data_IF_108570738745
#
_entry.id   IF_108570738745
#
_cell.length_a   1.000
_cell.length_b   1.000
_cell.length_c   1.000
_cell.angle_alpha   90.00
_cell.angle_beta   90.00
_cell.angle_gamma   90.00
#
_symmetry.space_group_name_H-M   'P 1'
#
loop_
_entity.id
_entity.type
_entity.pdbx_description
1 polymer ?
#
# COMPACT_ATOMS: atom_id res chain seq x y z
N UNK A 1 59.86 32.05 29.15
CA UNK A 1 61.10 31.39 30.19
C UNK A 1 59.92 30.26 30.76
N UNK A 2 60.24 29.06 30.15
CA UNK A 2 60.05 27.53 31.19
C UNK A 2 58.43 27.12 31.09
N UNK A 3 58.14 25.57 30.21
CA UNK A 3 58.70 24.30 30.80
C UNK A 3 59.23 23.89 31.68
N UNK A 4 57.99 23.01 32.20
CA UNK A 4 58.19 21.28 32.54
C UNK A 4 56.95 20.56 32.76
N UNK A 5 57.12 19.57 31.80
CA UNK A 5 56.87 18.54 31.34
C UNK A 5 57.23 17.62 32.48
N UNK A 6 56.40 16.26 32.97
CA UNK A 6 56.81 15.08 32.54
C UNK A 6 55.98 14.33 32.34
N UNK A 7 56.32 13.44 30.84
CA UNK A 7 55.76 11.69 31.13
C UNK A 7 56.77 10.83 31.26
N UNK A 8 56.73 9.85 31.10
CA UNK A 8 55.80 8.57 31.58
C UNK A 8 56.49 6.90 31.99
N UNK A 9 55.85 6.05 31.92
CA UNK A 9 56.13 4.57 31.37
C UNK A 9 55.76 3.85 32.87
N UNK A 10 55.68 2.51 33.02
CA UNK A 10 55.27 0.94 31.96
C UNK A 10 54.47 0.40 31.22
N UNK A 11 53.94 -0.08 30.39
CA UNK A 11 53.37 -2.13 30.47
C UNK A 11 53.93 -2.39 30.62
N UNK A 12 53.58 -3.80 31.17
CA UNK A 12 54.30 -5.37 31.04
C UNK A 12 53.41 -6.27 31.23
N UNK A 13 53.62 -6.83 29.73
CA UNK A 13 52.67 -8.09 29.13
C UNK A 13 52.88 -9.07 29.88
N UNK A 14 51.92 -10.40 30.29
CA UNK A 14 52.41 -11.44 30.57
C UNK A 14 50.86 -12.27 29.43
N UNK A 15 51.66 -13.35 28.70
CA UNK A 15 50.37 -14.27 27.64
C UNK A 15 50.39 -15.97 28.54
N UNK A 16 49.16 -15.84 28.02
CA UNK A 16 48.42 -17.17 27.36
C UNK A 16 48.63 -19.00 28.16
N UNK A 17 48.04 -19.43 28.33
CA UNK A 17 46.32 -19.96 28.03
C UNK A 17 45.63 -21.22 28.66
N UNK A 18 44.93 -22.04 28.05
CA UNK A 18 43.76 -22.10 28.80
C UNK A 18 42.85 -23.25 29.13
N UNK A 19 41.99 -23.09 29.92
CA UNK A 19 41.22 -24.50 30.72
C UNK A 19 39.74 -24.25 30.01
N UNK A 20 39.15 -25.42 29.53
CA UNK A 20 38.41 -26.32 29.30
C UNK A 20 37.25 -26.69 30.53
N UNK A 21 35.94 -26.15 30.08
CA UNK A 21 34.84 -27.18 30.81
C UNK A 21 33.65 -26.49 30.65
N UNK A 22 33.01 -27.01 29.43
CA UNK A 22 31.80 -27.75 29.24
C UNK A 22 30.49 -27.40 29.99
N UNK A 23 29.66 -26.61 29.22
CA UNK A 23 28.23 -26.70 29.62
C UNK A 23 27.35 -28.14 29.48
N UNK A 24 26.44 -28.59 30.29
CA UNK A 24 25.45 -29.13 29.51
C UNK A 24 24.06 -28.85 28.63
N UNK A 25 23.80 -29.53 28.02
CA UNK A 25 22.22 -29.58 27.08
C UNK A 25 22.06 -30.73 27.00
N UNK A 26 20.46 -30.92 26.64
CA UNK A 26 19.30 -31.57 27.72
C UNK A 26 19.13 -33.07 27.24
N UNK A 27 18.32 -33.30 27.89
CA UNK A 27 17.71 -34.38 27.62
C UNK A 27 17.19 -34.80 26.06
N UNK A 28 17.54 -35.97 25.63
CA UNK A 28 16.69 -36.57 25.02
C UNK A 28 16.32 -38.11 25.58
N UNK A 29 14.89 -38.29 25.00
CA UNK A 29 14.49 -39.91 25.90
C UNK A 29 14.90 -40.48 25.05
N UNK A 30 14.91 -41.91 25.03
CA UNK A 30 15.28 -43.08 24.00
C UNK A 30 14.34 -43.89 23.82
N UNK A 31 13.87 -44.19 22.53
CA UNK A 31 13.46 -45.57 22.06
C UNK A 31 13.89 -46.82 23.29
N UNK A 32 12.85 -47.71 23.38
CA UNK A 32 13.21 -49.02 23.49
C UNK A 32 11.92 -50.02 22.98
N UNK A 33 12.72 -50.73 21.98
CA UNK A 33 12.56 -51.90 21.46
C UNK A 33 12.54 -53.03 22.38
N UNK A 34 11.29 -53.60 22.08
CA UNK A 34 10.99 -55.31 21.94
C UNK A 34 10.26 -55.75 21.70
N UNK A 35 9.99 -57.23 21.28
CA UNK A 35 9.60 -57.82 20.21
C UNK A 35 8.31 -58.66 20.53
N UNK A 36 7.42 -58.86 19.70
CA UNK A 36 6.97 -59.99 19.02
C UNK A 36 5.53 -60.10 18.49
N UNK A 37 5.79 -60.99 17.19
CA UNK A 37 4.56 -62.06 16.98
C UNK A 37 3.44 -61.54 15.61
N UNK A 38 3.64 -61.93 14.37
CA UNK A 38 2.99 -61.96 13.52
C UNK A 38 2.35 -63.65 13.63
N UNK A 39 0.95 -63.78 12.76
CA UNK A 39 0.37 -63.77 11.51
C UNK A 39 -0.91 -63.51 11.41
N UNK A 40 -0.83 -62.58 10.91
CA UNK A 40 -2.69 -62.55 9.53
C UNK A 40 -2.68 -61.51 8.79
N UNK A 41 -2.70 -62.59 7.49
CA UNK A 41 -3.04 -61.93 6.05
C UNK A 41 -4.30 -61.98 5.75
N UNK A 42 -5.47 -60.58 5.43
CA UNK A 42 -6.29 -60.09 5.22
C UNK A 42 -6.27 -58.94 4.62
N UNK A 43 -6.29 -58.41 2.97
CA UNK A 43 -6.78 -57.55 2.34
C UNK A 43 -7.37 -56.52 3.10
N UNK A 44 -7.00 -55.57 2.05
CA UNK A 44 -7.08 -54.14 2.40
C UNK A 44 -8.45 -53.70 1.66
N UNK A 45 -9.88 -52.99 2.25
CA UNK A 45 -10.73 -52.08 1.54
C UNK A 45 -10.59 -50.32 1.83
N UNK A 46 -10.07 -49.94 0.52
CA UNK A 46 -10.18 -48.37 0.51
C UNK A 46 -11.37 -47.69 1.42
N UNK A 47 -10.88 -46.45 1.25
CA UNK A 47 -11.55 -45.29 2.51
C UNK A 47 -12.89 -45.25 2.20
N UNK A 48 -13.85 -45.36 2.66
CA UNK A 48 -15.30 -45.28 2.49
C UNK A 48 -15.72 -43.96 3.18
N UNK A 49 -16.28 -42.64 1.98
CA UNK A 49 -16.72 -41.62 2.44
C UNK A 49 -17.89 -41.73 3.29
N UNK A 50 -17.82 -40.81 4.57
CA UNK A 50 -18.74 -40.33 5.30
C UNK A 50 -19.92 -40.28 4.78
N UNK A 51 -21.02 -40.41 5.38
CA UNK A 51 -22.91 -40.28 5.25
C UNK A 51 -22.61 -38.44 4.76
N UNK A 52 -23.75 -38.10 4.09
CA UNK A 52 -23.65 -36.53 4.01
C UNK A 52 -24.72 -36.23 5.56
N UNK A 53 -23.88 -34.77 5.94
CA UNK A 53 -24.48 -34.51 6.94
C UNK A 53 -25.71 -33.78 6.06
N UNK A 54 -26.65 -33.52 7.18
CA UNK A 54 -28.19 -32.84 6.59
C UNK A 54 -27.71 -31.00 7.11
N UNK A 55 -28.03 -30.27 5.92
CA UNK A 55 -27.56 -28.87 5.76
C UNK A 55 -27.46 -27.89 7.37
N UNK A 56 -26.67 -27.71 7.52
CA UNK A 56 -27.02 -26.70 8.58
C UNK A 56 -27.55 -25.76 8.51
N UNK A 57 -28.54 -24.65 8.75
CA UNK A 57 -29.41 -23.98 8.73
C UNK A 57 -28.63 -22.43 9.32
N UNK A 58 -27.73 -22.03 8.13
CA UNK A 58 -27.43 -20.52 8.09
C UNK A 58 -27.89 -19.60 8.88
N UNK A 59 -28.03 -18.41 10.02
CA UNK A 59 -28.82 -17.58 9.69
C UNK A 59 -29.31 -16.86 9.26
N UNK A 60 -30.78 -16.39 8.62
CA UNK A 60 -30.68 -15.11 7.57
C UNK A 60 -29.99 -13.91 7.54
N UNK A 61 -29.63 -13.60 8.88
CA UNK A 61 -28.68 -12.47 8.66
C UNK A 61 -27.53 -12.52 8.41
N UNK A 62 -26.48 -13.92 8.67
CA UNK A 62 -25.44 -14.09 7.52
C UNK A 62 -25.23 -14.18 5.98
N UNK A 63 -26.67 -14.62 5.92
CA UNK A 63 -26.83 -14.56 4.38
C UNK A 63 -26.92 -13.18 3.83
N UNK A 64 -26.84 -11.64 4.79
CA UNK A 64 -27.00 -10.24 4.09
C UNK A 64 -26.09 -10.13 4.45
N UNK A 65 -24.97 -10.51 5.62
CA UNK A 65 -23.96 -10.28 5.08
C UNK A 65 -22.53 -10.68 4.06
N UNK A 66 -23.00 -11.99 3.60
CA UNK A 66 -22.86 -12.39 2.62
C UNK A 66 -23.07 -11.73 1.44
N UNK A 67 -24.06 -11.57 1.15
CA UNK A 67 -24.88 -10.61 0.20
C UNK A 67 -24.23 -9.01 -0.23
N UNK A 68 -23.60 -8.66 1.19
CA UNK A 68 -23.28 -7.47 1.33
C UNK A 68 -21.42 -7.72 1.12
N UNK A 69 -20.75 -9.14 0.84
CA UNK A 69 -19.91 -9.14 1.18
C UNK A 69 -19.39 -9.83 -0.58
N UNK A 70 -20.36 -10.42 -1.27
CA UNK A 70 -20.70 -9.86 -3.07
C UNK A 70 -20.50 -9.18 -3.75
N UNK A 71 -20.79 -8.25 -3.07
CA UNK A 71 -21.64 -6.82 -3.88
C UNK A 71 -19.97 -6.32 -3.66
N UNK A 72 -19.03 -6.11 -2.69
CA UNK A 72 -17.57 -5.94 -1.88
C UNK A 72 -16.43 -6.47 -2.88
N UNK A 73 -16.86 -8.13 -2.81
CA UNK A 73 -15.62 -8.57 -3.87
C UNK A 73 -15.56 -9.17 -4.98
N UNK A 74 -16.70 -8.44 -5.84
CA UNK A 74 -16.15 -8.60 -7.04
C UNK A 74 -16.67 -9.78 -7.93
N UNK A 75 -16.62 -11.26 -6.89
CA UNK A 75 -17.07 -12.47 -7.55
C UNK A 75 -18.11 -12.39 -8.41
N UNK A 76 -18.07 -12.74 -9.61
CA UNK A 76 -19.68 -13.81 -10.39
C UNK A 76 -20.24 -14.05 -9.62
N UNK A 77 -21.67 -13.80 -8.97
CA UNK A 77 -22.53 -15.17 -9.00
C UNK A 77 -23.04 -15.73 -10.04
N UNK A 78 -22.98 -17.12 -9.77
CA UNK A 78 -23.54 -17.78 -10.96
C UNK A 78 -24.60 -18.16 -9.79
N UNK A 79 -26.25 -17.80 -10.76
CA UNK A 79 -27.42 -18.56 -10.70
C UNK A 79 -27.69 -19.31 -11.10
N UNK A 80 -27.70 -20.71 -9.89
CA UNK A 80 -28.67 -21.65 -10.63
C UNK A 80 -29.74 -21.11 -11.36
N UNK A 81 -29.75 -21.27 -12.25
CA UNK A 81 -31.35 -21.08 -13.34
C UNK A 81 -31.82 -22.73 -13.07
N UNK A 82 -33.01 -22.49 -13.13
CA UNK A 82 -34.02 -23.81 -13.10
C UNK A 82 -33.92 -24.34 -14.38
N UNK A 83 -33.27 -25.30 -15.15
CA UNK A 83 -33.54 -26.22 -16.21
C UNK A 83 -34.54 -26.95 -16.22
N UNK A 84 -35.69 -26.53 -16.52
CA UNK A 84 -36.28 -27.20 -17.80
C UNK A 84 -35.64 -27.95 -18.40
N UNK A 85 -36.06 -29.55 -18.53
CA UNK A 85 -35.38 -30.48 -19.43
C UNK A 85 -36.23 -29.75 -21.08
N UNK A 86 -35.18 -29.71 -22.38
CA UNK A 86 -35.42 -30.13 -23.48
C UNK A 86 -33.87 -30.74 -24.03
N UNK A 87 -33.97 -31.76 -24.96
CA UNK A 87 -32.53 -32.48 -25.70
C UNK A 87 -32.11 -32.20 -27.15
N UNK A 88 -31.35 -31.97 -27.26
CA UNK A 88 -31.07 -32.96 -28.31
C UNK A 88 -31.11 -31.70 -29.07
N UNK A 89 -29.62 -31.63 -30.40
CA UNK A 89 -29.21 -31.51 -31.36
C UNK A 89 -27.89 -30.97 -31.90
N UNK A 90 -26.71 -31.43 -32.69
CA UNK A 90 -25.33 -31.26 -32.34
C UNK A 90 -25.03 -30.23 -34.08
N UNK A 91 -23.97 -29.70 -33.70
CA UNK A 91 -23.75 -28.37 -34.65
C UNK A 91 -23.07 -28.96 -36.33
N UNK A 92 -23.43 -27.81 -37.20
CA UNK A 92 -22.75 -27.85 -38.42
C UNK A 92 -21.47 -27.86 -38.62
N UNK A 93 -20.49 -28.26 -39.25
CA UNK A 93 -19.37 -28.06 -39.63
C UNK A 93 -18.91 -26.55 -40.84
N UNK A 94 -17.63 -26.99 -40.62
CA UNK A 94 -17.58 -25.40 -41.64
C UNK A 94 -16.97 -25.77 -43.29
N UNK A 95 -17.28 -24.84 -44.24
CA UNK A 95 -16.70 -24.70 -45.52
C UNK A 95 -16.32 -23.94 -45.79
N UNK A 96 -15.08 -23.98 -47.20
CA UNK A 96 -13.59 -23.13 -47.16
C UNK A 96 -14.27 -22.16 -48.25
N UNK A 97 -13.00 -21.47 -48.39
CA UNK A 97 -12.31 -20.06 -49.16
C UNK A 97 -12.68 -20.76 -50.19
N UNK A 98 -12.58 -19.08 -51.36
CA UNK A 98 -12.02 -18.89 -52.56
C UNK A 98 -11.82 -17.13 -52.94
N UNK A 99 -10.63 -17.50 -53.77
CA UNK A 99 -9.78 -16.17 -54.00
C UNK A 99 -10.73 -15.52 -55.30
N UNK A 100 -10.87 -13.97 -55.81
CA UNK A 100 -9.71 -13.83 -56.85
C UNK A 100 -9.89 -12.05 -57.17
N UNK A 101 -9.56 -11.41 -57.90
CA UNK A 101 -9.42 -10.22 -58.58
C UNK A 101 -9.93 -9.10 -58.51
N UNK A 102 -8.40 -8.70 -58.55
CA UNK A 102 -8.44 -6.80 -58.93
C UNK A 102 -8.75 -6.47 -60.51
N UNK A 103 -8.30 -5.18 -61.03
CA UNK A 103 -8.46 -4.78 -61.96
C UNK A 103 -7.54 -2.95 -61.61
N UNK A 104 -7.09 -2.85 -62.59
CA UNK A 104 -5.57 -1.98 -62.53
C UNK A 104 -5.52 -0.72 -63.24
N UNK A 105 -5.94 0.30 -62.67
CA UNK A 105 -5.01 1.83 -63.90
C UNK A 105 -6.02 2.19 -65.12
N UNK A 106 -6.18 3.39 -65.21
CA UNK A 106 -4.45 4.49 -65.50
C UNK A 106 -5.17 5.82 -64.50
N UNK A 107 -3.77 6.71 -64.42
CA UNK A 107 -4.17 7.56 -64.14
C UNK A 107 -4.26 9.33 -64.60
N UNK A 108 -4.09 10.15 -64.08
CA UNK A 108 -3.34 11.50 -64.58
C UNK A 108 -4.35 12.46 -63.37
N UNK A 109 -3.80 13.93 -63.10
CA UNK A 109 -3.30 14.92 -62.86
C UNK A 109 -4.46 15.83 -61.53
N UNK A 110 -3.75 16.40 -61.49
CA UNK A 110 -4.07 17.52 -60.15
C UNK A 110 -5.58 17.99 -59.22
N UNK A 111 -4.65 18.15 -58.01
CA UNK A 111 -5.00 19.53 -57.54
C UNK A 111 -4.66 19.46 -55.98
N UNK A 112 -3.21 19.99 -55.80
CA UNK A 112 -3.32 21.10 -54.47
C UNK A 112 -4.15 21.55 -53.55
N UNK A 113 -4.48 21.03 -52.21
CA UNK A 113 -5.00 22.46 -51.80
C UNK A 113 -4.82 21.88 -50.18
N UNK A 114 -3.85 22.27 -49.75
CA UNK A 114 -2.72 22.70 -48.36
C UNK A 114 -3.93 21.94 -47.36
N UNK A 115 -2.70 21.16 -46.64
CA UNK A 115 -2.89 21.26 -45.27
C UNK A 115 -2.25 22.26 -44.69
N UNK A 116 -3.11 23.16 -43.53
CA UNK A 116 -2.85 23.57 -42.72
C UNK A 116 -2.52 23.05 -41.28
N UNK A 117 -1.12 22.94 -41.59
CA UNK A 117 -0.24 21.98 -39.99
C UNK A 117 -0.47 22.81 -38.87
N UNK A 118 -1.46 22.29 -38.31
CA UNK A 118 -2.21 22.33 -36.74
C UNK A 118 -1.12 22.08 -36.21
N UNK A 119 0.25 23.44 -36.12
CA UNK A 119 1.61 23.40 -35.20
C UNK A 119 0.95 23.04 -33.65
N UNK A 120 0.49 22.32 -33.01
CA UNK A 120 0.46 21.68 -32.01
C UNK A 120 1.95 21.62 -31.66
N UNK A 121 2.72 22.58 -31.48
CA UNK A 121 4.12 22.65 -30.55
C UNK A 121 3.89 21.39 -29.30
N UNK A 122 4.81 20.40 -29.11
CA UNK A 122 4.44 19.39 -28.52
C UNK A 122 5.38 19.99 -27.56
N UNK A 123 5.38 20.68 -26.44
CA UNK A 123 5.97 21.69 -25.45
C UNK A 123 6.78 20.13 -24.96
N UNK A 124 8.13 19.70 -24.81
CA UNK A 124 8.83 19.19 -24.30
C UNK A 124 8.99 19.15 -22.72
N UNK A 125 8.79 18.30 -22.19
CA UNK A 125 8.53 18.42 -20.58
C UNK A 125 10.07 18.92 -20.21
N UNK A 126 9.61 19.64 -18.51
CA UNK A 126 11.18 19.93 -18.56
C UNK A 126 11.44 18.35 -17.19
N UNK A 127 13.02 17.90 -17.21
CA UNK A 127 13.10 16.97 -16.54
C UNK A 127 13.78 16.91 -15.62
N UNK A 128 13.26 16.17 -14.33
CA UNK A 128 14.05 16.11 -13.13
C UNK A 128 14.37 14.62 -12.55
N UNK A 129 15.40 15.11 -12.95
CA UNK A 129 16.59 13.46 -11.55
C UNK A 129 16.68 13.49 -10.74
N UNK A 130 15.86 11.97 -10.03
CA UNK A 130 15.91 12.08 -8.53
C UNK A 130 17.21 10.88 -8.70
N UNK A 131 18.25 11.19 -8.09
CA UNK A 131 19.33 10.14 -7.90
C UNK A 131 19.56 9.78 -6.40
N UNK A 132 19.36 8.70 -6.06
CA UNK A 132 19.86 8.13 -4.70
C UNK A 132 20.73 6.77 -4.72
N UNK A 133 21.57 6.35 -3.81
CA UNK A 133 22.40 5.39 -3.22
C UNK A 133 21.36 3.92 -2.70
N UNK A 134 19.92 4.37 -2.33
CA UNK A 134 19.09 3.99 -1.41
C UNK A 134 18.09 3.63 -2.83
N UNK A 135 17.00 3.46 -2.40
CA UNK A 135 15.45 3.03 -3.43
C UNK A 135 15.29 4.64 -3.86
N UNK A 136 15.77 5.36 -3.72
CA UNK A 136 14.82 6.72 -4.06
C UNK A 136 13.35 7.41 -4.13
N UNK A 137 12.84 6.59 -2.83
CA UNK A 137 11.66 6.99 -2.25
C UNK A 137 11.43 8.34 -1.74
N UNK A 138 12.68 8.80 -0.90
CA UNK A 138 12.18 9.54 -0.28
C UNK A 138 12.42 11.03 -0.82
N UNK A 139 13.38 10.96 -1.97
CA UNK A 139 13.39 12.23 -3.27
C UNK A 139 12.24 12.12 -4.14
N UNK A 140 11.58 11.14 -4.32
CA UNK A 140 10.54 11.14 -5.31
C UNK A 140 9.33 11.94 -4.27
N UNK A 141 9.02 10.63 -2.86
CA UNK A 141 8.15 11.60 -2.20
C UNK A 141 8.23 13.05 -1.46
N UNK A 142 9.67 14.03 -1.61
CA UNK A 142 9.72 15.20 -1.47
C UNK A 142 9.45 16.01 -2.72
N UNK A 143 9.80 15.53 -3.77
CA UNK A 143 9.69 15.94 -5.08
C UNK A 143 8.00 15.93 -5.50
N UNK A 144 7.22 15.04 -5.50
CA UNK A 144 6.06 15.08 -5.30
C UNK A 144 5.39 16.12 -4.71
N UNK A 145 6.07 16.04 -3.39
CA UNK A 145 5.20 17.17 -2.73
C UNK A 145 5.76 18.75 -2.75
N UNK A 146 6.71 19.13 -3.52
CA UNK A 146 6.92 20.18 -4.14
C UNK A 146 6.34 20.53 -5.53
N UNK A 147 6.07 19.36 -6.21
CA UNK A 147 5.34 19.83 -7.41
C UNK A 147 3.84 20.24 -7.30
N UNK A 148 3.16 19.66 -6.05
CA UNK A 148 2.01 20.48 -5.61
C UNK A 148 1.96 22.02 -5.66
N UNK A 149 3.11 22.48 -5.20
CA UNK A 149 3.00 24.18 -5.76
C UNK A 149 3.29 24.42 -7.04
N UNK A 150 2.71 23.73 -7.88
CA UNK A 150 2.73 23.99 -9.36
C UNK A 150 1.66 23.41 -9.74
N UNK A 151 0.41 22.63 -8.93
CA UNK A 151 -0.88 22.49 -9.49
C UNK A 151 -1.59 22.89 -10.69
N UNK A 152 -1.72 24.51 -10.68
CA UNK A 152 -2.07 25.45 -11.55
C UNK A 152 -1.89 25.62 -12.81
N UNK A 153 0.27 25.19 -12.82
CA UNK A 153 0.37 25.31 -14.34
C UNK A 153 0.65 23.47 -14.75
N UNK A 154 0.99 22.98 -13.87
CA UNK A 154 0.53 21.53 -13.84
C UNK A 154 -0.83 20.88 -14.80
N UNK A 155 -1.99 21.47 -14.37
CA UNK A 155 -3.07 21.11 -14.89
C UNK A 155 -3.16 21.74 -16.19
N UNK A 156 -2.92 22.98 -16.28
CA UNK A 156 -3.10 23.58 -17.79
C UNK A 156 -2.20 23.15 -18.95
N UNK A 157 -1.36 22.42 -18.33
CA UNK A 157 -0.24 22.01 -18.99
C UNK A 157 0.73 22.93 -19.74
N UNK A 158 0.79 23.91 -19.20
CA UNK A 158 1.90 25.18 -19.45
C UNK A 158 3.02 25.09 -18.63
N UNK A 159 3.91 23.92 -17.67
CA UNK A 159 4.80 23.40 -17.77
C UNK A 159 4.61 22.00 -17.64
N UNK A 160 4.65 21.54 -18.59
CA UNK A 160 4.95 19.45 -18.50
C UNK A 160 6.25 19.20 -17.82
N UNK A 161 5.98 18.17 -16.33
CA UNK A 161 7.44 18.29 -16.02
C UNK A 161 7.41 16.00 -16.53
N UNK A 162 8.65 16.06 -16.33
CA UNK A 162 9.01 14.75 -16.68
C UNK A 162 10.00 14.17 -15.57
N UNK A 163 9.57 13.16 -14.50
CA UNK A 163 10.31 12.43 -13.68
C UNK A 163 11.26 11.65 -13.80
N UNK A 164 12.86 10.99 -13.45
CA UNK A 164 13.40 10.01 -13.91
C UNK A 164 14.14 9.61 -12.38
N UNK A 165 13.93 8.55 -12.22
CA UNK A 165 14.10 7.85 -10.72
C UNK A 165 15.61 6.97 -10.95
N UNK A 166 16.71 7.60 -10.34
CA UNK A 166 17.77 6.19 -10.30
C UNK A 166 18.41 5.54 -9.14
N UNK A 167 17.64 4.70 -8.81
CA UNK A 167 18.15 4.41 -7.75
C UNK A 167 19.45 2.96 -7.81
N UNK A 168 19.76 2.74 -6.00
CA UNK A 168 21.23 2.20 -5.88
C UNK A 168 22.51 2.82 -6.43
N UNK A 169 22.59 3.90 -6.93
CA UNK A 169 23.69 4.88 -7.38
C UNK A 169 24.69 4.67 -6.11
N UNK A 170 25.09 3.45 -5.72
CA UNK A 170 26.70 3.34 -5.13
C UNK A 170 27.99 3.36 -5.55
N UNK A 171 28.03 3.55 -6.81
CA UNK A 171 29.66 4.30 -7.58
C UNK A 171 29.30 5.33 -8.27
N UNK A 172 30.82 5.52 -8.34
CA UNK A 172 31.35 6.79 -9.26
C UNK A 172 31.04 7.64 -10.55
N UNK A 173 30.94 5.82 -11.04
CA UNK A 173 31.09 5.85 -12.64
C UNK A 173 29.76 6.23 -13.45
N UNK A 174 28.76 5.45 -12.53
CA UNK A 174 27.37 5.59 -12.52
C UNK A 174 26.89 6.88 -12.51
N UNK A 175 27.25 7.58 -11.45
CA UNK A 175 26.86 9.10 -10.91
C UNK A 175 27.44 9.88 -11.63
N UNK A 176 28.94 9.98 -12.32
CA UNK A 176 29.05 10.54 -13.72
C UNK A 176 28.06 10.10 -14.77
N UNK A 177 27.94 9.16 -15.13
CA UNK A 177 27.04 9.07 -16.32
C UNK A 177 25.73 9.90 -16.36
N UNK A 178 24.97 9.57 -15.09
CA UNK A 178 23.99 10.06 -14.64
C UNK A 178 23.87 11.58 -14.78
N UNK A 179 24.49 12.01 -14.29
CA UNK A 179 25.00 13.65 -14.43
C UNK A 179 25.42 14.37 -15.72
N UNK A 180 26.28 13.62 -16.54
CA UNK A 180 26.19 13.82 -18.08
C UNK A 180 25.21 13.92 -18.84
N UNK A 181 24.32 12.43 -19.09
CA UNK A 181 22.78 12.72 -19.03
C UNK A 181 22.06 13.69 -19.03
N UNK A 182 21.92 14.09 -17.81
CA UNK A 182 20.99 15.31 -17.24
C UNK A 182 21.85 16.05 -17.76
N UNK A 183 22.70 16.72 -18.09
CA UNK A 183 23.55 17.80 -19.02
C UNK A 183 22.53 17.84 -20.06
N UNK A 184 23.14 16.80 -21.15
CA UNK A 184 22.32 17.08 -22.04
C UNK A 184 21.04 17.21 -22.38
N UNK A 185 19.99 16.95 -21.45
CA UNK A 185 18.90 16.78 -21.39
C UNK A 185 17.77 18.26 -20.90
N UNK A 186 19.31 18.79 -19.69
CA UNK A 186 18.83 20.06 -19.49
C UNK A 186 18.01 20.15 -18.13
N UNK A 187 18.16 18.62 -17.23
CA UNK A 187 17.32 18.61 -16.55
C UNK A 187 17.63 18.98 -15.20
N UNK A 188 16.92 19.13 -13.79
CA UNK A 188 17.28 19.03 -12.81
C UNK A 188 17.77 18.11 -11.81
N UNK A 189 18.73 17.91 -11.36
CA UNK A 189 19.02 16.85 -10.13
C UNK A 189 18.93 17.11 -8.84
N UNK A 190 18.47 15.96 -8.37
CA UNK A 190 17.67 16.13 -7.04
C UNK A 190 18.26 14.83 -6.74
N UNK A 191 18.87 15.03 -5.28
CA UNK A 191 19.80 13.68 -5.30
C UNK A 191 19.77 13.37 -3.30
N UNK A 192 19.86 12.02 -2.98
CA UNK A 192 20.01 11.74 -1.75
C UNK A 192 20.82 10.39 -2.03
N UNK A 193 22.23 11.55 -1.02
CA UNK A 193 23.41 10.56 -1.19
C UNK A 193 23.96 10.25 0.46
N UNK A 194 24.20 9.64 1.11
CA UNK A 194 24.35 9.34 2.48
C UNK A 194 25.85 9.37 2.24
N UNK A 195 26.93 8.77 1.18
CA UNK A 195 28.57 9.43 1.48
C UNK A 195 28.75 10.60 1.08
N UNK A 196 29.48 11.56 1.87
CA UNK A 196 29.80 12.55 1.61
C UNK A 196 30.49 12.63 0.63
N UNK A 197 31.57 11.94 -0.29
CA UNK A 197 32.37 12.11 -0.65
C UNK A 197 31.39 11.79 -1.91
N UNK A 198 30.71 11.22 -2.50
CA UNK A 198 29.81 11.13 -3.34
C UNK A 198 28.58 12.08 -3.55
N UNK A 199 28.31 12.78 -2.66
CA UNK A 199 27.35 14.23 -2.47
C UNK A 199 28.18 15.56 -2.87
N UNK A 200 29.45 15.67 -2.06
CA UNK A 200 30.52 16.48 -2.63
C UNK A 200 30.41 16.54 -4.26
N UNK A 201 31.01 14.92 -5.17
CA UNK A 201 31.06 15.10 -6.01
C UNK A 201 30.13 15.25 -6.98
N UNK A 202 28.73 14.87 -6.87
CA UNK A 202 27.46 15.18 -6.84
C UNK A 202 27.73 16.58 -7.74
N UNK A 203 27.34 17.27 -6.46
CA UNK A 203 27.41 18.82 -6.96
C UNK A 203 28.39 19.33 -7.43
N UNK A 204 30.06 19.22 -7.49
CA UNK A 204 30.67 19.60 -8.15
C UNK A 204 30.91 19.08 -9.67
N UNK A 205 30.37 18.15 -9.94
CA UNK A 205 30.13 17.33 -11.28
C UNK A 205 29.05 18.49 -12.05
N UNK A 206 27.70 18.53 -10.97
CA UNK A 206 26.58 19.20 -11.60
C UNK A 206 27.28 20.62 -12.01
N UNK A 207 27.88 21.38 -10.79
CA UNK A 207 28.81 22.67 -11.19
C UNK A 207 29.61 22.49 -12.27
N UNK A 208 30.28 21.77 -12.48
CA UNK A 208 31.51 22.12 -14.09
C UNK A 208 30.63 21.40 -15.40
N UNK A 209 28.98 20.99 -15.34
CA UNK A 209 28.24 20.55 -16.24
C UNK A 209 27.26 21.64 -16.50
N UNK A 210 26.89 22.42 -15.65
CA UNK A 210 25.83 23.54 -15.79
C UNK A 210 25.25 23.01 -15.50
N UNK A 211 24.44 21.80 -14.93
CA UNK A 211 23.50 21.36 -14.29
C UNK A 211 22.96 22.00 -13.00
N UNK A 212 21.32 22.04 -12.99
CA UNK A 212 21.18 22.45 -11.36
C UNK A 212 20.91 21.21 -10.57
N UNK A 213 21.07 21.45 -9.45
CA UNK A 213 21.22 20.51 -8.36
C UNK A 213 20.76 20.96 -6.83
N UNK A 214 20.37 20.04 -6.33
CA UNK A 214 20.16 20.35 -4.71
C UNK A 214 20.08 18.92 -3.99
N UNK A 215 20.64 18.66 -3.11
CA UNK A 215 20.92 17.66 -2.07
C UNK A 215 19.41 17.89 -1.45
N UNK A 216 18.43 16.79 -1.17
CA UNK A 216 17.18 17.29 -0.74
C UNK A 216 17.69 16.76 1.12
N UNK A 217 18.29 15.64 1.48
CA UNK A 217 18.56 14.92 2.77
C UNK A 217 19.57 15.58 3.97
N UNK A 218 20.65 16.15 3.09
CA UNK A 218 22.03 16.86 3.93
C UNK A 218 21.43 18.20 5.16
N UNK A 219 20.85 18.56 4.53
CA UNK A 219 20.29 19.70 5.77
C UNK A 219 19.30 19.42 6.71
N UNK A 220 18.92 18.08 6.61
CA UNK A 220 18.17 17.40 7.45
C UNK A 220 18.56 16.85 8.74
N UNK A 221 19.69 15.90 7.66
CA UNK A 221 20.63 14.80 8.28
C UNK A 221 21.53 16.05 9.33
N UNK A 222 22.11 17.00 9.38
CA UNK A 222 22.81 17.37 9.48
C UNK A 222 22.21 18.26 10.86
N UNK A 223 20.90 19.16 10.89
CA UNK A 223 20.13 19.12 11.84
C UNK A 223 20.14 18.01 13.00
N UNK A 224 19.50 17.46 12.54
CA UNK A 224 19.80 15.64 13.51
C UNK A 224 20.94 15.55 14.08
N UNK A 225 21.86 15.80 13.36
CA UNK A 225 23.73 15.50 13.87
C UNK A 225 23.59 16.24 15.09
N UNK A 226 23.48 17.34 14.63
CA UNK A 226 24.00 18.99 15.77
C UNK A 226 23.02 18.40 16.78
N UNK A 227 22.04 18.43 16.82
CA UNK A 227 21.02 18.20 17.77
C UNK A 227 20.91 17.02 18.80
N UNK A 228 21.25 15.32 18.35
CA UNK A 228 22.09 14.43 18.98
C UNK A 228 23.29 14.63 19.64
N UNK A 229 24.40 15.36 18.75
CA UNK A 229 25.86 15.52 19.24
C UNK A 229 26.58 14.57 18.64
N UNK A 230 25.80 13.72 17.82
CA UNK A 230 26.48 12.14 16.93
C UNK A 230 26.85 12.98 15.46
N UNK A 231 28.01 12.78 15.01
CA UNK A 231 28.17 13.03 13.38
C UNK A 231 27.40 11.81 12.64
N UNK A 232 27.08 11.78 11.51
CA UNK A 232 26.11 10.93 10.51
C UNK A 232 26.78 9.73 10.11
N UNK A 233 26.28 8.62 9.72
CA UNK A 233 27.53 7.40 9.69
C UNK A 233 28.20 7.15 8.39
N UNK A 234 27.43 7.88 7.48
CA UNK A 234 27.75 8.07 5.71
C UNK A 234 27.96 6.90 4.69
N UNK A 235 27.07 5.86 5.52
CA UNK A 235 27.13 4.56 5.21
C UNK A 235 25.88 4.80 4.30
N UNK A 236 25.32 4.02 2.93
CA UNK A 236 23.89 4.03 2.63
C UNK A 236 23.74 2.52 3.22
N UNK A 237 21.91 2.68 3.00
CA UNK A 237 21.28 1.27 3.87
C UNK A 237 21.78 0.46 2.70
N UNK A 238 21.93 0.35 1.25
CA UNK A 238 22.69 -0.64 0.33
C UNK A 238 23.66 -1.34 1.09
N UNK A 239 24.83 -0.59 1.67
CA UNK A 239 25.78 -0.85 1.89
C UNK A 239 26.04 -2.47 2.56
N UNK A 240 27.05 -3.19 2.42
CA UNK A 240 27.20 -4.62 2.52
C UNK A 240 27.15 -5.12 4.02
N UNK A 241 27.82 -4.36 4.54
CA UNK A 241 28.17 -4.17 6.06
C UNK A 241 26.54 -3.74 7.39
N UNK A 242 25.54 -3.11 6.41
CA UNK A 242 24.37 -2.57 6.55
C UNK A 242 23.31 -3.76 6.42
N UNK A 243 23.33 -4.19 5.23
CA UNK A 243 22.42 -5.27 4.72
C UNK A 243 22.01 -6.43 5.98
N UNK A 244 22.94 -6.81 6.24
CA UNK A 244 23.04 -7.85 8.15
C UNK A 244 22.46 -7.33 9.07
N UNK A 245 21.54 -5.96 8.80
CA UNK A 245 21.35 -5.65 10.07
C UNK A 245 20.07 -5.69 10.46
N UNK A 246 19.30 -6.82 11.57
CA UNK A 246 17.90 -7.02 11.76
C UNK A 246 16.93 -5.84 11.47
N UNK A 247 15.82 -6.77 10.76
CA UNK A 247 14.55 -5.61 10.97
C UNK A 247 14.20 -5.55 12.01
N UNK A 248 13.79 -4.32 11.96
CA UNK A 248 13.04 -3.42 13.39
C UNK A 248 12.34 -4.68 14.10
N UNK A 249 11.87 -4.20 15.32
CA UNK A 249 11.13 -4.99 15.86
C UNK A 249 9.32 -4.03 15.10
N UNK A 250 9.33 -2.91 14.69
CA UNK A 250 8.66 -2.03 14.06
C UNK A 250 8.34 -2.35 13.04
N UNK A 251 8.86 -2.89 11.75
CA UNK A 251 8.73 -3.72 10.56
C UNK A 251 7.66 -5.22 10.90
N UNK A 252 8.20 -5.63 11.78
CA UNK A 252 7.65 -7.14 12.08
C UNK A 252 6.00 -6.25 12.69
N UNK A 253 5.69 -5.15 13.23
CA UNK A 253 4.82 -5.02 14.02
C UNK A 253 3.88 -4.39 12.84
N UNK A 254 4.58 -4.14 11.63
CA UNK A 254 3.51 -3.37 10.42
C UNK A 254 3.07 -4.70 9.54
N UNK A 255 4.00 -5.68 9.65
CA UNK A 255 3.57 -6.52 9.12
C UNK A 255 2.21 -7.77 9.34
N UNK A 256 2.85 -8.05 11.21
CA UNK A 256 1.23 -8.14 11.82
C UNK A 256 -0.13 -7.29 11.47
N UNK A 257 0.29 -6.49 11.44
CA UNK A 257 -1.28 -4.99 11.34
C UNK A 257 -1.46 -5.22 10.16
N UNK A 258 -0.65 -5.61 9.23
CA UNK A 258 -1.36 -5.77 7.59
C UNK A 258 -1.68 -7.34 7.48
N UNK A 259 -1.50 -8.11 8.09
CA UNK A 259 -1.77 -9.63 7.89
C UNK A 259 -3.50 -9.65 9.10
N UNK A 260 -3.26 -8.77 10.31
CA UNK A 260 -4.90 -8.79 10.74
C UNK A 260 -5.77 -7.86 9.94
N UNK A 261 -5.09 -7.36 9.13
CA UNK A 261 -6.43 -5.92 8.66
C UNK A 261 -6.90 -6.50 7.32
N UNK A 262 -6.00 -7.04 6.50
CA UNK A 262 -6.26 -7.76 5.38
C UNK A 262 -7.18 -9.58 5.63
N UNK A 263 -7.21 -9.91 6.68
CA UNK A 263 -7.93 -11.22 7.23
C UNK A 263 -9.43 -10.10 7.74
N UNK A 264 -9.27 -9.13 8.10
CA UNK A 264 -10.55 -8.82 8.84
C UNK A 264 -11.52 -7.55 7.62
N UNK A 265 -11.26 -7.19 6.52
CA UNK A 265 -11.81 -6.80 5.36
C UNK A 265 -12.68 -7.70 5.18
N UNK A 266 -12.79 -8.61 4.66
CA UNK A 266 -13.61 -9.52 4.50
C UNK A 266 -15.00 -10.06 5.34
N UNK A 267 -15.08 -9.16 6.36
CA UNK A 267 -15.80 -9.33 7.42
C UNK A 267 -16.16 -10.59 8.37
N UNK A 268 -14.91 -10.95 8.52
CA UNK A 268 -14.36 -11.74 9.39
C UNK A 268 -14.60 -11.82 10.70
N UNK A 269 -15.58 -12.22 11.72
CA UNK A 269 -15.60 -12.78 13.22
C UNK A 269 -15.85 -11.29 14.13
N UNK A 270 -16.63 -11.01 14.67
CA UNK A 270 -17.24 -9.59 15.55
C UNK A 270 -15.95 -9.96 16.56
N UNK A 271 -15.52 -11.09 16.90
CA UNK A 271 -14.48 -11.28 18.20
C UNK A 271 -13.68 -10.49 17.59
N UNK A 272 -12.64 -10.30 16.43
CA UNK A 272 -11.67 -9.39 16.65
C UNK A 272 -11.54 -7.89 16.35
N UNK A 273 -13.21 -7.69 16.84
CA UNK A 273 -12.67 -5.91 16.58
C UNK A 273 -12.21 -5.44 18.48
N UNK A 274 -12.04 -6.31 19.45
CA UNK A 274 -11.24 -6.23 20.26
C UNK A 274 -9.86 -6.11 20.27
N UNK A 275 -9.06 -7.05 19.33
CA UNK A 275 -7.65 -6.58 18.84
C UNK A 275 -7.55 -5.62 18.39
N UNK A 276 -8.45 -4.95 16.98
CA UNK A 276 -8.09 -3.71 16.41
C UNK A 276 -8.06 -2.76 17.14
N UNK A 277 -6.79 -1.81 16.68
CA UNK A 277 -6.37 -0.46 17.21
C UNK A 277 -7.09 0.63 16.60
N UNK A 278 -7.21 0.32 15.48
CA UNK A 278 -8.75 1.34 15.02
C UNK A 278 -10.11 0.32 13.80
N UNK A 279 -10.98 1.02 14.18
CA UNK A 279 -11.91 0.62 14.09
C UNK A 279 -13.17 2.06 12.80
N UNK A 280 -12.96 1.14 11.47
CA UNK A 280 -13.93 2.37 10.28
C UNK A 280 -15.08 2.07 10.20
N UNK A 281 -15.93 2.31 10.59
CA UNK A 281 -17.54 2.31 10.27
C UNK A 281 -17.80 3.37 8.90
N UNK A 282 -19.04 2.59 8.15
CA UNK A 282 -19.72 3.87 7.24
C UNK A 282 -19.73 3.11 6.46
N UNK A 283 -20.88 3.20 5.19
CA UNK A 283 -21.42 2.89 4.11
C UNK A 283 -20.82 2.65 2.74
N UNK A 284 -20.97 1.71 2.19
CA UNK A 284 -20.51 1.06 0.90
C UNK A 284 -19.67 2.33 0.36
N UNK A 285 -18.46 2.05 -0.10
CA UNK A 285 -17.59 2.88 -1.01
C UNK A 285 -17.04 4.19 0.02
N UNK A 286 -17.04 4.37 0.85
CA UNK A 286 -16.63 5.66 1.72
C UNK A 286 -14.86 4.84 1.75
N UNK A 287 -14.19 4.27 0.94
CA UNK A 287 -12.82 3.85 0.91
C UNK A 287 -12.31 3.28 2.28
N UNK A 288 -13.04 2.53 2.67
CA UNK A 288 -12.33 1.97 4.08
C UNK A 288 -11.55 1.05 3.74
N UNK A 289 -11.62 0.23 2.58
CA UNK A 289 -10.70 -1.10 2.17
C UNK A 289 -9.09 -0.11 2.37
N UNK A 290 -8.77 0.97 1.47
CA UNK A 290 -7.73 1.49 0.74
C UNK A 290 -7.18 2.36 2.47
N UNK A 291 -7.80 2.57 3.12
CA UNK A 291 -7.48 3.50 4.05
C UNK A 291 -7.36 2.96 5.08
N UNK A 292 -7.69 1.40 5.47
CA UNK A 292 -7.28 0.46 6.36
C UNK A 292 -6.33 -0.24 5.89
N UNK A 293 -5.62 -0.53 4.59
CA UNK A 293 -4.25 -0.91 4.48
C UNK A 293 -3.65 0.22 4.50
N UNK A 294 -3.62 1.35 3.92
CA UNK A 294 -2.93 2.21 4.42
C UNK A 294 -2.18 2.63 5.85
N UNK A 295 -3.50 2.70 6.88
CA UNK A 295 -3.37 2.78 8.09
C UNK A 295 -2.26 1.65 8.50
N UNK A 296 -3.00 0.13 8.33
CA UNK A 296 -1.96 -0.92 8.68
C UNK A 296 -0.56 -1.09 7.83
N UNK A 297 -0.48 -0.40 6.92
CA UNK A 297 1.36 -0.16 6.52
C UNK A 297 2.35 0.86 7.52
N UNK A 298 1.28 1.75 8.16
CA UNK A 298 1.81 2.57 9.37
C UNK A 298 1.95 1.76 10.78
N UNK A 299 1.55 0.19 11.01
CA UNK A 299 1.50 0.09 12.00
C UNK A 299 0.08 -0.77 12.35
N UNK A 300 -1.01 0.11 12.24
CA UNK A 300 -2.63 -0.11 13.47
C UNK A 300 -3.40 -0.89 12.47
N UNK A 301 -3.75 -2.46 13.54
CA UNK A 301 -4.45 -3.36 13.49
C UNK A 301 -5.89 -2.53 13.18
N UNK A 302 -6.55 -2.94 12.05
CA UNK A 302 -7.67 -1.96 11.48
C UNK A 302 -8.55 -3.25 11.42
N UNK A 303 -10.05 -2.18 11.63
CA UNK A 303 -11.27 -3.73 11.53
C UNK A 303 -12.10 -2.79 10.56
N UNK A 304 -12.73 -3.15 9.36
CA UNK A 304 -13.82 -2.49 8.67
C UNK A 304 -14.99 -2.87 9.19
N UNK A 305 -16.17 -2.25 9.36
CA UNK A 305 -17.64 -2.29 10.05
C UNK A 305 -18.43 -1.55 9.19
N UNK A 306 -19.27 -2.56 7.95
CA UNK A 306 -19.93 -1.69 6.80
C UNK A 306 -21.43 -1.24 7.58
N UNK A 307 -21.53 -0.42 7.24
CA UNK A 307 -23.12 -0.05 7.30
C UNK A 307 -24.13 -0.28 6.13
N UNK A 308 -24.97 -1.00 6.79
CA UNK A 308 -26.34 -1.74 5.36
C UNK A 308 -27.26 -1.62 6.09
N UNK A 309 -28.03 -0.84 4.97
CA UNK A 309 -29.67 -0.87 5.85
C UNK A 309 -30.23 -1.91 6.02
N UNK A 310 -31.19 -2.08 7.07
CA UNK A 310 -31.54 -3.29 7.47
C UNK A 310 -30.56 -4.43 8.34
N UNK A 311 -29.50 -4.19 8.56
CA UNK A 311 -28.83 -4.87 9.16
C UNK A 311 -28.04 -4.23 10.26
N UNK A 312 -28.32 -5.22 11.57
CA UNK A 312 -27.75 -4.84 12.83
C UNK A 312 -26.05 -4.60 12.81
N UNK A 313 -25.56 -3.94 13.08
CA UNK A 313 -24.32 -3.81 13.48
C UNK A 313 -24.16 -4.97 14.95
N UNK A 314 -22.98 -5.45 14.53
CA UNK A 314 -22.98 -6.62 15.35
C UNK A 314 -22.39 -5.88 17.25
N UNK A 315 -23.27 -6.41 18.27
CA UNK A 315 -23.11 -6.15 19.44
C UNK A 315 -21.68 -5.70 20.01
N UNK A 316 -20.70 -6.89 19.31
CA UNK A 316 -19.08 -6.53 20.24
C UNK A 316 -18.76 -4.79 19.65
N UNK A 317 -19.71 -4.05 18.66
CA UNK A 317 -18.61 -3.20 18.31
C UNK A 317 -19.04 -2.02 19.30
N UNK A 318 -20.08 -2.29 19.93
CA UNK A 318 -20.78 -1.19 21.44
C UNK A 318 -19.86 -1.72 22.52
N UNK A 319 -19.43 -2.91 22.72
CA UNK A 319 -18.50 -3.84 23.33
C UNK A 319 -17.46 -3.50 23.63
N UNK A 320 -16.96 -2.94 22.54
CA UNK A 320 -15.57 -2.66 22.55
C UNK A 320 -15.28 -1.14 23.10
N UNK A 321 -13.65 -1.11 22.92
CA UNK A 321 -13.32 0.58 23.60
C UNK A 321 -14.32 1.58 22.90
N UNK A 322 -14.90 2.65 22.97
CA UNK A 322 -15.36 3.69 21.99
C UNK A 322 -14.77 4.31 21.30
N UNK A 323 -13.41 4.90 21.68
CA UNK A 323 -12.46 5.89 21.36
C UNK A 323 -11.59 5.49 20.21
N UNK A 324 -11.66 4.10 19.99
CA UNK A 324 -11.40 3.84 18.91
C UNK A 324 -11.82 3.77 17.72
N UNK A 325 -13.26 3.75 17.52
CA UNK A 325 -14.27 3.86 16.21
C UNK A 325 -14.27 5.18 15.93
N UNK A 326 -14.32 5.50 14.25
CA UNK A 326 -14.14 6.24 13.38
C UNK A 326 -15.19 5.74 12.27
N UNK A 327 -16.32 6.65 12.48
CA UNK A 327 -17.48 6.63 11.64
C UNK A 327 -16.68 7.49 10.14
N UNK A 328 -17.09 7.16 8.99
CA UNK A 328 -16.69 7.86 7.39
C UNK A 328 -18.15 8.25 6.82
N UNK A 329 -17.97 9.30 6.33
CA UNK A 329 -19.09 9.82 5.61
C UNK A 329 -18.92 10.45 4.20
N UNK A 330 -19.43 10.47 3.07
CA UNK A 330 -19.40 10.71 1.89
C UNK A 330 -20.33 11.66 1.41
N UNK A 331 -19.87 12.40 0.41
CA UNK A 331 -21.11 14.03 -0.32
C UNK A 331 -21.96 12.70 -1.27
N UNK A 332 -23.18 12.73 -1.10
CA UNK A 332 -24.08 11.73 -1.88
C UNK A 332 -23.73 11.84 -3.55
N UNK A 333 -23.44 12.90 -4.20
CA UNK A 333 -23.74 12.77 -5.14
C UNK A 333 -21.53 12.66 -5.46
N UNK A 334 -20.89 12.70 -4.81
CA UNK A 334 -19.85 11.91 -5.29
C UNK A 334 -19.43 9.74 -5.11
N UNK A 335 -20.58 10.21 -4.10
CA UNK A 335 -20.75 8.20 -3.36
C UNK A 335 -21.39 7.98 -5.16
N UNK A 336 -22.55 8.37 -5.17
CA UNK A 336 -23.13 8.26 -6.77
C UNK A 336 -21.89 8.13 -7.67
N UNK A 337 -21.64 8.80 -7.87
CA UNK A 337 -20.74 8.81 -8.88
C UNK A 337 -19.71 7.06 -8.86
N UNK A 338 -18.82 7.06 -7.76
CA UNK A 338 -18.26 6.25 -7.32
C UNK A 338 -18.82 5.09 -7.74
N UNK A 339 -20.05 4.81 -7.47
CA UNK A 339 -20.94 3.93 -7.34
C UNK A 339 -21.61 3.35 -8.98
N UNK A 340 -21.74 4.27 -9.61
CA UNK A 340 -22.20 3.91 -10.78
C UNK A 340 -21.08 3.79 -11.96
N UNK A 341 -19.85 3.93 -11.79
CA UNK A 341 -18.38 3.29 -12.47
C UNK A 341 -17.76 2.43 -11.60
N UNK A 342 -18.20 1.90 -10.78
CA UNK A 342 -17.98 0.48 -10.35
C UNK A 342 -19.23 -0.61 -10.83
N UNK A 343 -20.37 -0.35 -11.28
CA UNK A 343 -21.39 -1.01 -11.23
C UNK A 343 -21.27 -1.25 -12.89
N UNK A 344 -20.72 -0.07 -13.55
CA UNK A 344 -20.32 -0.80 -14.49
C UNK A 344 -19.01 -1.70 -15.14
N UNK A 345 -18.34 -1.22 -14.18
CA UNK A 345 -17.22 -2.39 -13.98
C UNK A 345 -17.86 -3.74 -13.74
N UNK A 346 -18.43 -4.03 -13.41
CA UNK A 346 -19.31 -5.28 -12.73
C UNK A 346 -19.91 -6.26 -13.12
N UNK A 347 -20.27 -5.82 -14.13
CA UNK A 347 -21.94 -5.58 -15.28
C UNK A 347 -22.80 -6.07 -14.16
N UNK A 348 -23.37 -5.20 -13.09
CA UNK A 348 -24.36 -6.02 -12.65
C UNK A 348 -25.93 -5.67 -13.50
N UNK A 349 -26.69 -6.56 -13.78
CA UNK A 349 -28.08 -6.00 -14.24
C UNK A 349 -28.81 -4.29 -13.91
N UNK A 350 -29.67 -4.29 -14.82
CA UNK A 350 -30.11 -2.92 -14.51
C UNK A 350 -30.93 -2.56 -13.54
N UNK A 351 -31.39 -3.48 -12.95
CA UNK A 351 -32.56 -3.82 -11.85
C UNK A 351 -31.59 -3.41 -10.47
N UNK A 352 -30.07 -4.18 -10.70
CA UNK A 352 -29.48 -4.42 -9.45
C UNK A 352 -28.66 -2.68 -9.38
N UNK A 353 -28.57 -1.95 -10.19
CA UNK A 353 -27.69 -0.90 -10.58
C UNK A 353 -28.47 0.17 -10.35
N UNK A 354 -30.41 0.18 -10.34
CA UNK A 354 -31.15 1.29 -10.01
C UNK A 354 -31.19 0.60 -8.81
N UNK A 355 -31.56 -0.18 -7.88
CA UNK A 355 -31.61 -0.12 -6.01
C UNK A 355 -30.27 0.45 -5.57
N UNK A 356 -29.15 0.20 -6.05
CA UNK A 356 -27.29 0.56 -5.23
C UNK A 356 -27.11 1.85 -5.81
N UNK A 357 -27.39 2.49 -6.87
CA UNK A 357 -26.51 3.88 -7.29
C UNK A 357 -27.56 4.63 -7.65
N UNK A 358 -28.89 4.80 -6.97
CA UNK A 358 -30.18 5.95 -7.41
C UNK A 358 -29.68 6.61 -6.14
N UNK A 359 -29.99 8.03 -6.54
CA UNK A 359 -29.57 9.03 -5.42
C UNK A 359 -30.41 8.99 -4.27
N UNK A 360 -31.44 8.34 -4.46
CA UNK A 360 -32.79 8.22 -3.37
C UNK A 360 -32.12 7.50 -2.62
N UNK A 361 -31.84 5.92 -2.50
CA UNK A 361 -30.89 4.97 -2.02
C UNK A 361 -30.18 5.76 -1.50
N UNK A 362 -29.11 5.76 -1.75
CA UNK A 362 -27.47 6.70 -1.42
C UNK A 362 -28.06 7.64 -0.79
N UNK A 363 -29.04 8.70 0.01
CA UNK A 363 -29.83 9.33 1.08
C UNK A 363 -30.25 8.98 1.54
N UNK A 364 -30.94 7.66 1.55
CA UNK A 364 -31.42 6.90 2.50
C UNK A 364 -30.49 6.31 3.45
N UNK A 365 -29.38 6.11 2.87
CA UNK A 365 -28.25 4.92 3.25
C UNK A 365 -27.38 5.54 4.56
N UNK A 366 -26.98 7.05 3.90
CA UNK A 366 -26.16 7.67 4.62
C UNK A 366 -27.10 8.55 5.48
N UNK A 367 -28.17 8.73 5.43
CA UNK A 367 -29.40 9.43 6.65
C UNK A 367 -29.45 8.13 7.78
N UNK A 368 -29.24 6.93 7.35
CA UNK A 368 -29.54 5.51 8.39
C UNK A 368 -28.11 5.94 8.74
N UNK A 369 -26.75 5.82 8.23
CA UNK A 369 -25.39 5.86 8.80
C UNK A 369 -25.32 7.20 10.00
N UNK A 370 -25.79 8.07 9.61
CA UNK A 370 -25.82 9.22 10.41
C UNK A 370 -26.68 9.19 11.09
N UNK A 371 -27.71 8.90 11.47
CA UNK A 371 -28.47 8.51 13.00
C UNK A 371 -27.66 7.14 13.98
N UNK A 372 -26.92 6.77 13.16
CA UNK A 372 -26.28 5.49 14.08
C UNK A 372 -25.16 6.47 14.51
N UNK A 373 -24.05 7.40 13.77
CA UNK A 373 -23.05 8.35 14.19
C UNK A 373 -23.89 9.23 15.46
N UNK A 374 -25.16 9.64 14.98
CA UNK A 374 -25.75 10.68 16.19
C UNK A 374 -25.94 10.04 17.56
N UNK A 375 -26.37 8.85 17.23
CA UNK A 375 -26.52 7.65 18.70
C UNK A 375 -24.94 7.44 19.56
N UNK A 376 -24.01 7.38 18.77
CA UNK A 376 -22.56 7.29 19.32
C UNK A 376 -21.59 8.76 19.50
N UNK A 377 -21.97 9.50 19.89
CA UNK A 377 -21.26 11.01 19.70
C UNK A 377 -19.59 10.74 20.15
N UNK A 378 -19.38 10.18 20.54
CA UNK A 378 -17.77 9.56 21.16
C UNK A 378 -17.17 9.36 19.51
N UNK A 379 -17.95 8.52 18.40
CA UNK A 379 -17.19 8.20 17.71
C UNK A 379 -16.71 9.66 16.73
N UNK A 380 -15.94 9.63 16.27
CA UNK A 380 -15.73 11.32 14.91
C UNK A 380 -16.03 10.60 13.58
N UNK A 381 -16.66 11.60 13.23
CA UNK A 381 -17.58 11.33 12.01
C UNK A 381 -16.41 12.18 10.90
N UNK A 382 -15.65 11.65 10.20
CA UNK A 382 -15.09 12.34 9.09
C UNK A 382 -15.78 12.27 7.80
N UNK A 383 -15.43 13.12 6.94
CA UNK A 383 -15.84 12.97 5.79
C UNK A 383 -15.02 13.31 4.87
N UNK A 384 -14.98 12.25 3.76
CA UNK A 384 -13.91 12.16 2.96
C UNK A 384 -14.29 12.08 1.61
N UNK A 385 -14.96 13.46 1.00
CA UNK A 385 -15.08 14.13 0.01
C UNK A 385 -14.13 14.44 -0.61
N UNK A 386 -13.61 14.10 -1.64
CA UNK A 386 -12.32 14.91 -2.32
C UNK A 386 -11.10 14.44 -1.75
N UNK A 387 -11.05 13.76 -0.39
CA UNK A 387 -9.71 14.05 0.37
C UNK A 387 -9.08 12.57 -0.33
N UNK A 388 -7.47 12.77 -0.04
CA UNK A 388 -6.53 11.72 0.00
C UNK A 388 -6.69 10.77 0.77
N UNK A 389 -6.28 9.46 0.74
CA UNK A 389 -6.62 8.49 1.76
C UNK A 389 -5.36 8.45 3.06
N UNK A 390 -4.34 9.63 2.72
CA UNK A 390 -3.26 10.07 3.56
C UNK A 390 -3.40 11.18 4.18
N UNK A 391 -4.75 12.30 3.87
CA UNK A 391 -5.38 12.94 4.89
C UNK A 391 -6.10 12.55 5.70
N UNK A 392 -6.91 11.65 5.41
CA UNK A 392 -7.80 11.01 5.71
C UNK A 392 -7.52 10.28 7.34
N UNK A 393 -6.22 9.41 6.61
CA UNK A 393 -5.22 8.72 7.70
C UNK A 393 -4.53 9.67 8.69
N UNK A 394 -4.24 10.78 7.94
CA UNK A 394 -3.75 11.82 9.52
C UNK A 394 -4.63 12.12 10.55
N UNK A 395 -5.86 12.58 9.88
CA UNK A 395 -6.71 13.21 10.93
C UNK A 395 -7.24 11.70 12.05
N UNK A 396 -7.45 10.43 11.70
CA UNK A 396 -7.75 9.51 12.14
C UNK A 396 -6.67 8.99 13.18
N UNK A 397 -5.02 9.16 12.75
CA UNK A 397 -4.21 8.78 13.43
C UNK A 397 -3.78 9.73 14.39
N UNK A 398 -3.74 10.94 14.15
CA UNK A 398 -3.66 12.64 15.23
C UNK A 398 -4.79 12.11 15.89
N UNK A 399 -6.31 12.07 15.81
CA UNK A 399 -7.51 11.56 16.75
C UNK A 399 -6.87 10.83 17.61
N UNK A 400 -6.67 9.86 17.15
CA UNK A 400 -6.13 8.21 18.20
C UNK A 400 -5.00 8.17 18.81
N UNK A 401 -4.18 9.28 18.70
CA UNK A 401 -2.71 9.27 19.51
C UNK A 401 -3.24 10.75 20.82
N UNK A 402 -4.10 11.62 20.23
CA UNK A 402 -4.62 12.61 21.08
C UNK A 402 -5.57 12.18 22.48
N UNK A 403 -6.06 10.65 21.96
CA UNK A 403 -7.19 10.33 22.93
C UNK A 403 -5.92 9.14 24.37
N UNK A 404 -5.52 8.51 22.88
CA UNK A 404 -4.34 7.99 24.03
C UNK A 404 -3.04 8.55 24.83
N UNK A 405 -2.67 9.56 24.72
CA UNK A 405 -1.65 10.36 25.20
C UNK A 405 -2.43 11.77 25.76
N UNK A 406 -2.96 12.04 26.52
CA UNK A 406 -3.25 13.00 27.01
C UNK A 406 -2.41 14.62 27.40
N UNK A 407 -2.36 15.19 26.38
CA UNK A 407 -0.89 16.28 26.01
C UNK A 407 -1.47 17.28 26.27
N UNK A 408 -0.43 18.48 26.40
CA UNK A 408 -0.88 19.85 26.55
C UNK A 408 -0.92 20.53 25.25
N UNK A 409 -0.48 19.31 24.29
CA UNK A 409 -0.23 19.50 22.53
C UNK A 409 -0.68 18.68 21.69
N UNK A 410 -1.47 18.15 21.07
CA UNK A 410 -1.90 17.12 20.55
C UNK A 410 -1.06 16.92 19.40
N UNK A 411 -0.01 15.57 19.32
CA UNK A 411 0.85 15.22 18.64
C UNK A 411 0.85 13.65 18.51
N UNK A 412 1.29 13.61 16.81
CA UNK A 412 1.87 11.79 16.88
C UNK A 412 3.56 11.71 17.07
N UNK A 413 3.77 10.86 18.57
CA UNK A 413 5.04 10.96 19.30
C UNK A 413 4.71 8.80 18.72
N UNK A 414 6.47 9.21 18.14
CA UNK A 414 7.18 7.52 17.95
C UNK A 414 8.20 7.90 18.92
N UNK A 415 8.95 6.76 19.62
CA UNK A 415 10.21 6.61 19.85
C UNK A 415 11.07 5.86 19.56
N UNK A 416 12.39 5.90 19.23
CA UNK A 416 13.19 5.35 17.84
C UNK A 416 13.97 4.65 18.70
#
# INVERSE_FOLDING_TARGET
MLQSNPRPVPLLLSHSPPSNRRSPRPFASSCLVQDQEEPGRAVDPGPQQPPPQPPRRVSTQLNRWSRARAIRSGHRIDWPSLRQKTAGLPPPAPTPSDSSDLPVVPAEAVDEVGDEEDGCEVMEGKAIYMVSDGTGWTAEHSVNAALGQFEHCLVDRGCPVNTHLFSGVEDMGRLMEIIKQAAREGALVLYTLADPAMAESAKHACEHWGVPSADILSPTTEAIATHLGVAPSGIPRGAPGRREAPLSAEYFKRIEAIDFTIKQDDGAKPQNLNHAHIVLVGVSRTGKTPLSIYLAQKGYKVANVPIVMGVDLPKTLFGINQEKIFGLTINPVILQTIRKARAKSLGFNSEMRNNYSEMDHVREELEYANKFFAQNPKWPVIEVTGKAIEETAAVIIRTYHDRKQKCSMPRISKRY
#
